data_IF_383523653460
#
_entry.id   IF_383523653460
#
_cell.length_a   1.000
_cell.length_b   1.000
_cell.length_c   1.000
_cell.angle_alpha   90.00
_cell.angle_beta   90.00
_cell.angle_gamma   90.00
#
_symmetry.space_group_name_H-M   'P 1'
#
loop_
_entity.id
_entity.type
_entity.pdbx_description
1 polymer ?
#
# COMPACT_ATOMS: atom_id res chain seq x y z
N UNK A 1 -7.42 2.43 7.86
CA UNK A 1 -7.43 1.95 6.26
C UNK A 1 -6.58 1.05 6.70
N UNK A 2 -4.72 0.91 6.32
CA UNK A 2 -4.25 0.53 5.86
C UNK A 2 -3.36 0.32 7.42
N UNK A 3 -3.49 1.13 8.60
CA UNK A 3 -3.07 1.26 9.79
C UNK A 3 -4.09 0.06 10.67
N UNK A 4 -5.51 -0.29 10.54
CA UNK A 4 -6.69 -0.95 10.93
C UNK A 4 -6.15 -2.18 10.38
N UNK A 5 -5.57 -2.52 9.49
CA UNK A 5 -5.39 -3.89 8.40
C UNK A 5 -3.91 -4.36 8.74
N UNK A 6 -3.90 -4.11 10.09
CA UNK A 6 -2.80 -5.00 10.83
C UNK A 6 -1.04 -4.40 9.92
N UNK A 7 -0.78 -3.36 9.25
CA UNK A 7 0.02 -2.58 8.75
C UNK A 7 0.97 -1.80 9.81
N UNK A 8 2.15 -1.97 10.40
CA UNK A 8 2.92 -1.48 11.05
C UNK A 8 4.08 -0.50 9.84
N UNK A 9 3.94 0.54 10.19
CA UNK A 9 4.63 1.57 8.78
C UNK A 9 6.23 1.59 9.56
N UNK A 10 7.07 1.19 8.88
CA UNK A 10 8.61 1.25 9.02
C UNK A 10 8.86 2.83 8.14
N UNK A 11 8.92 2.64 7.01
CA UNK A 11 8.88 3.75 6.33
C UNK A 11 7.78 4.29 5.57
N UNK A 12 7.76 6.07 4.66
CA UNK A 12 7.00 6.44 4.05
C UNK A 12 7.34 7.16 3.28
N UNK A 13 7.18 7.12 1.67
CA UNK A 13 7.89 8.23 1.41
C UNK A 13 6.33 8.90 -0.03
N UNK A 14 6.36 9.90 -0.18
CA UNK A 14 5.42 10.31 -1.05
C UNK A 14 5.98 11.44 -2.12
N UNK A 15 5.55 11.07 -3.31
CA UNK A 15 6.12 11.91 -4.57
C UNK A 15 4.71 12.28 -5.17
N UNK A 16 4.88 13.55 -5.58
CA UNK A 16 3.69 14.44 -6.68
C UNK A 16 4.76 14.71 -8.12
N UNK A 17 4.16 13.55 -8.85
CA UNK A 17 5.07 13.97 -10.06
C UNK A 17 4.66 15.25 -11.62
N UNK A 18 5.28 16.54 -10.74
CA UNK A 18 4.86 17.64 -11.58
C UNK A 18 4.77 18.06 -12.31
N UNK A 19 5.47 16.99 -13.27
CA UNK A 19 6.08 17.10 -14.93
C UNK A 19 5.62 15.72 -15.68
N UNK A 20 4.29 15.22 -15.45
CA UNK A 20 3.66 14.62 -16.59
C UNK A 20 2.23 14.89 -16.94
N UNK A 21 2.12 14.83 -17.78
CA UNK A 21 0.70 14.94 -18.59
C UNK A 21 -0.77 14.89 -17.77
N UNK A 22 -0.95 13.97 -16.87
CA UNK A 22 -1.58 13.52 -15.31
C UNK A 22 -0.36 13.91 -14.21
N UNK A 23 -0.94 14.67 -13.18
CA UNK A 23 -0.43 14.57 -12.17
C UNK A 23 -0.53 13.38 -11.39
N UNK A 24 0.63 12.12 -11.17
CA UNK A 24 0.66 11.20 -10.63
C UNK A 24 1.37 11.58 -9.24
N UNK A 25 -0.06 11.16 -8.39
CA UNK A 25 0.73 11.40 -6.41
C UNK A 25 1.13 9.59 -6.49
N UNK A 26 2.49 9.10 -5.96
CA UNK A 26 3.06 8.22 -5.71
C UNK A 26 3.21 7.84 -4.47
N UNK A 27 2.67 6.78 -3.53
CA UNK A 27 3.31 7.09 -2.08
C UNK A 27 4.06 5.16 -1.95
N UNK A 28 5.57 5.20 -1.53
CA UNK A 28 5.87 4.08 -1.06
C UNK A 28 5.88 3.86 0.35
N UNK A 29 5.69 2.67 0.62
CA UNK A 29 4.97 2.69 2.32
C UNK A 29 5.96 1.11 2.00
N UNK A 30 6.74 1.13 3.54
CA UNK A 30 7.78 -0.11 3.85
C UNK A 30 6.95 -0.32 5.29
N UNK A 31 6.47 -1.57 5.56
CA UNK A 31 6.18 -2.05 6.72
C UNK A 31 6.07 -3.78 7.23
N UNK A 32 5.61 -3.89 8.37
CA UNK A 32 5.64 -5.17 8.47
C UNK A 32 4.27 -5.22 9.43
N UNK A 33 3.78 -6.84 8.63
CA UNK A 33 2.44 -6.85 9.15
C UNK A 33 2.43 -8.15 10.13
N UNK A 34 1.69 -8.35 11.49
CA UNK A 34 1.54 -9.06 12.45
C UNK A 34 0.69 -10.33 12.45
N UNK A 35 0.00 -10.64 11.61
CA UNK A 35 -0.87 -11.87 11.53
C UNK A 35 -0.95 -12.71 9.93
N UNK A 36 -2.23 -12.06 9.44
CA UNK A 36 -2.51 -12.03 7.92
C UNK A 36 -2.45 -10.84 7.08
N UNK A 37 -1.45 -11.29 5.58
CA UNK A 37 -1.72 -10.10 4.53
C UNK A 37 -3.20 -9.91 4.06
N UNK A 38 -3.64 -10.78 4.25
CA UNK A 38 -5.05 -10.66 3.76
C UNK A 38 -5.80 -9.22 4.06
N UNK A 39 -6.01 -9.00 5.19
CA UNK A 39 -6.73 -7.71 5.01
C UNK A 39 -6.07 -6.59 5.02
N UNK A 40 -4.87 -6.50 4.26
CA UNK A 40 -4.18 -5.30 3.48
C UNK A 40 -4.42 -5.07 2.41
N UNK A 41 -4.63 -6.33 1.20
CA UNK A 41 -4.84 -7.01 -0.54
C UNK A 41 -6.67 -6.37 -0.32
N UNK A 42 -7.62 -6.70 1.03
CA UNK A 42 -8.79 -6.01 1.18
C UNK A 42 -9.28 -4.46 0.50
N UNK A 43 -8.36 -4.12 1.65
CA UNK A 43 -7.94 -3.03 2.30
C UNK A 43 -7.49 -2.10 0.42
N UNK A 44 -6.41 -2.17 -0.17
CA UNK A 44 -5.89 -2.15 -1.52
C UNK A 44 -6.60 -2.22 -2.17
N UNK A 45 -7.40 -3.28 -2.51
CA UNK A 45 -8.70 -3.74 -3.63
C UNK A 45 -9.61 -2.71 -3.74
N UNK A 46 -9.97 -2.33 -2.63
CA UNK A 46 -11.07 -1.01 -2.38
C UNK A 46 -10.17 -0.20 -2.69
N UNK A 47 -9.63 0.30 -1.96
CA UNK A 47 -9.00 1.96 -2.40
C UNK A 47 -8.62 2.01 -4.02
N UNK A 48 -8.23 1.05 -4.94
CA UNK A 48 -8.46 0.94 -6.42
C UNK A 48 -9.79 1.00 -6.80
N UNK A 49 -10.81 0.19 -6.20
CA UNK A 49 -12.28 0.29 -6.56
C UNK A 49 -12.69 1.99 -6.54
N UNK A 50 -12.75 2.26 -5.24
CA UNK A 50 -13.36 3.78 -4.97
C UNK A 50 -12.65 5.00 -5.17
N UNK A 51 -11.22 5.01 -5.25
CA UNK A 51 -10.58 5.61 -5.52
C UNK A 51 -9.71 5.58 -7.33
N UNK A 52 -9.93 4.74 -8.04
CA UNK A 52 -8.65 4.43 -9.32
C UNK A 52 -7.45 4.74 -8.70
N UNK A 53 -6.92 3.83 -7.76
CA UNK A 53 -5.42 4.08 -7.27
C UNK A 53 -5.04 2.68 -7.93
N UNK A 54 -3.35 2.68 -8.70
CA UNK A 54 -2.68 1.85 -8.65
C UNK A 54 -2.12 0.95 -8.01
N UNK A 55 -2.21 -0.17 -7.33
CA UNK A 55 -1.18 -0.54 -6.26
C UNK A 55 -0.08 -1.64 -6.89
N UNK A 56 1.01 -1.73 -5.56
CA UNK A 56 1.70 -3.24 -5.99
C UNK A 56 2.01 -3.52 -4.68
N UNK A 57 1.76 -4.84 -3.91
CA UNK A 57 2.16 -5.47 -3.00
C UNK A 57 3.39 -6.55 -2.71
N UNK A 58 4.17 -6.15 -2.35
CA UNK A 58 5.69 -7.45 -2.51
C UNK A 58 5.36 -7.52 -1.14
N UNK A 59 5.22 -8.56 -1.05
CA UNK A 59 6.04 -9.41 0.26
C UNK A 59 7.39 -9.88 0.40
N UNK A 60 7.81 -9.21 1.04
CA UNK A 60 9.27 -9.89 1.09
C UNK A 60 9.80 -10.90 1.92
N UNK A 61 9.01 -11.16 3.28
CA UNK A 61 9.05 -12.62 3.87
C UNK A 61 7.88 -13.01 4.52
N UNK A 62 7.32 -13.17 3.10
CA UNK A 62 5.93 -14.29 3.35
C UNK A 62 5.95 -15.66 3.93
N UNK A 63 6.96 -15.98 4.79
CA UNK A 63 7.13 -17.57 5.03
C UNK A 63 6.17 -17.37 6.70
N UNK A 64 5.56 -16.84 6.85
CA UNK A 64 4.51 -16.85 8.21
C UNK A 64 3.58 -17.78 7.25
N UNK A 65 3.21 -18.80 7.50
CA UNK A 65 2.15 -19.69 7.79
C UNK A 65 1.23 -19.93 9.05
#
# INVERSE_FOLDING_TARGET
MLADSGLNILSLESNLGINQPQNTYSIHIEGTVSEEITPLYEVLERLSDEKNIQYQLIPINSQVV
#
